data_IF_178269122492
#
_entry.id   IF_178269122492
#
_cell.length_a   1.000
_cell.length_b   1.000
_cell.length_c   1.000
_cell.angle_alpha   90.00
_cell.angle_beta   90.00
_cell.angle_gamma   90.00
#
_symmetry.space_group_name_H-M   'P 1'
#
loop_
_entity.id
_entity.type
_entity.pdbx_description
1 polymer ?
#
# COMPACT_ATOMS: atom_id res chain seq x y z
N UNK A 1 5.55 1.91 11.28
CA UNK A 1 4.81 3.13 10.22
C UNK A 1 4.37 2.56 9.02
N UNK A 2 4.78 1.99 8.30
CA UNK A 2 3.71 1.42 7.43
C UNK A 2 3.04 0.44 7.41
N UNK A 3 2.84 -0.37 8.63
CA UNK A 3 1.74 -1.20 8.80
C UNK A 3 0.81 -0.30 9.38
N UNK A 4 0.85 0.64 9.95
CA UNK A 4 -0.53 1.20 9.93
C UNK A 4 -0.96 2.10 8.90
N UNK A 5 -1.11 2.37 7.74
CA UNK A 5 -0.87 2.67 6.84
C UNK A 5 -1.30 2.00 5.95
N UNK A 6 -0.87 0.59 5.46
CA UNK A 6 -1.49 -0.47 4.64
C UNK A 6 -2.70 -1.23 5.53
N UNK A 7 -2.51 -0.99 6.83
CA UNK A 7 -3.61 -1.61 7.66
C UNK A 7 -4.68 -0.86 7.71
N UNK A 8 -4.69 0.88 7.54
CA UNK A 8 -6.07 1.37 7.00
C UNK A 8 -6.14 0.79 5.97
N UNK A 9 -5.22 1.19 4.51
CA UNK A 9 -5.79 0.59 3.17
C UNK A 9 -6.67 -0.25 3.14
N UNK A 10 -5.80 -1.12 3.50
CA UNK A 10 -6.94 -3.03 3.75
C UNK A 10 -8.09 -2.93 4.56
N UNK A 11 -8.34 -2.27 5.91
CA UNK A 11 -9.39 -1.95 6.24
C UNK A 11 -10.77 -1.11 5.50
N UNK A 12 -10.50 0.22 4.96
CA UNK A 12 -11.26 0.88 4.10
C UNK A 12 -11.39 0.60 2.88
N UNK A 13 -10.53 0.09 2.35
CA UNK A 13 -10.87 -0.42 0.62
C UNK A 13 -10.24 0.80 -0.23
N UNK A 14 -9.54 1.62 0.35
CA UNK A 14 -9.40 3.38 -0.15
C UNK A 14 -7.81 3.27 0.12
N UNK A 15 -7.11 3.87 -1.20
CA UNK A 15 -5.70 4.69 -1.09
C UNK A 15 -6.29 5.66 -1.90
N UNK A 16 -4.97 6.87 -1.08
CA UNK A 16 -5.21 8.14 -1.56
C UNK A 16 -3.47 8.13 -2.51
N UNK A 17 -3.32 9.23 -3.62
CA UNK A 17 -2.10 9.90 -4.00
C UNK A 17 -1.32 9.91 -2.96
N UNK A 18 -1.17 10.55 -1.70
CA UNK A 18 -0.43 10.52 -0.89
C UNK A 18 0.03 9.09 -0.84
N UNK A 19 -0.83 8.27 -0.14
CA UNK A 19 -0.23 6.75 0.60
C UNK A 19 0.22 6.43 -0.75
N UNK A 20 0.47 5.89 -1.97
CA UNK A 20 0.74 5.49 -3.27
C UNK A 20 2.09 6.28 -3.20
N UNK A 21 2.43 7.46 -2.89
CA UNK A 21 3.83 8.27 -3.21
C UNK A 21 4.60 7.79 -1.94
N UNK A 22 3.95 7.76 -0.43
CA UNK A 22 4.69 7.23 0.57
C UNK A 22 5.23 5.47 0.19
N UNK A 23 4.02 4.54 -0.23
CA UNK A 23 4.92 3.12 -0.50
C UNK A 23 5.79 3.38 -1.47
N UNK A 24 5.89 3.69 -2.58
CA UNK A 24 6.91 4.09 -3.86
C UNK A 24 8.17 4.81 -3.07
N UNK A 25 8.18 5.23 -1.86
CA UNK A 25 9.14 5.98 -1.28
C UNK A 25 10.01 5.08 -0.90
N UNK A 26 8.99 4.10 -0.34
CA UNK A 26 9.80 3.00 0.93
C UNK A 26 10.25 1.80 -0.12
N UNK A 27 9.80 1.60 -1.13
CA UNK A 27 10.09 0.45 -2.40
C UNK A 27 11.23 1.39 -2.21
N UNK A 28 11.64 2.26 -2.88
CA UNK A 28 12.68 3.04 -3.50
C UNK A 28 13.87 3.20 -2.45
N UNK A 29 13.40 2.34 -1.12
CA UNK A 29 15.19 3.00 -0.25
C UNK A 29 15.24 1.11 0.06
N UNK A 30 14.80 0.63 -0.65
CA UNK A 30 15.58 -0.71 -0.56
C UNK A 30 15.38 -1.53 0.71
N UNK A 31 15.19 -0.80 2.17
CA UNK A 31 14.84 -1.44 3.37
C UNK A 31 13.81 -1.75 3.55
N UNK A 32 13.23 -2.75 3.06
CA UNK A 32 11.57 -3.27 3.18
C UNK A 32 11.80 -5.08 3.41
N UNK A 33 11.22 -5.38 4.85
CA UNK A 33 11.00 -6.18 4.96
C UNK A 33 10.72 -6.92 4.19
N UNK A 34 10.66 -8.46 4.04
CA UNK A 34 9.52 -9.90 3.35
C UNK A 34 7.89 -9.37 3.53
N UNK A 35 7.83 -9.56 5.13
CA UNK A 35 6.65 -8.90 5.56
C UNK A 35 5.84 -7.83 4.88
N UNK A 36 6.76 -6.55 5.08
CA UNK A 36 6.19 -4.83 4.25
C UNK A 36 6.23 -5.71 2.94
N UNK A 37 6.78 -6.29 2.32
CA UNK A 37 6.91 -6.27 0.45
C UNK A 37 5.42 -7.25 0.12
N UNK A 38 5.23 -8.52 1.54
CA UNK A 38 3.94 -9.05 1.33
C UNK A 38 2.36 -8.25 1.50
N UNK A 39 2.95 -7.28 2.55
CA UNK A 39 1.94 -6.46 2.55
C UNK A 39 1.73 -5.36 1.35
N UNK A 40 2.55 -4.90 0.82
CA UNK A 40 2.41 -3.58 -0.63
C UNK A 40 1.86 -4.59 -2.00
N UNK A 41 2.47 -5.96 -2.20
CA UNK A 41 1.54 -6.74 -2.99
C UNK A 41 0.35 -6.93 -3.03
N UNK A 42 -0.15 -6.97 -1.77
CA UNK A 42 -1.93 -7.16 -1.38
C UNK A 42 -2.16 -6.02 -1.65
N UNK A 43 -1.66 -4.53 -1.87
CA UNK A 43 -2.34 -3.34 -2.20
C UNK A 43 -2.45 -2.66 -3.69
N UNK A 44 -1.02 -3.99 -4.20
CA UNK A 44 -1.19 -3.67 -5.42
C UNK A 44 -2.49 -4.68 -6.14
N UNK A 45 -2.40 -5.90 -5.37
CA UNK A 45 -3.17 -6.52 -6.40
C UNK A 45 -4.29 -6.25 -5.92
N UNK A 46 -4.72 -5.88 -4.93
CA UNK A 46 -5.94 -5.32 -4.69
C UNK A 46 -6.81 -4.05 -5.34
N UNK A 47 -5.34 -3.24 -6.25
CA UNK A 47 -5.71 -2.30 -7.10
C UNK A 47 -6.00 -2.71 -8.44
N UNK A 48 -4.98 -3.99 -8.76
CA UNK A 48 -5.26 -4.47 -10.04
C UNK A 48 -6.66 -5.34 -10.51
N UNK A 49 -6.99 -5.91 -9.16
CA UNK A 49 -8.35 -6.53 -9.30
C UNK A 49 -9.62 -5.86 -8.89
N UNK A 50 -9.43 -4.17 -9.05
CA UNK A 50 -10.69 -3.26 -8.40
C UNK A 50 -11.24 -3.41 -7.22
N UNK A 51 -10.42 -4.42 -6.14
CA UNK A 51 -11.25 -4.28 -4.78
C UNK A 51 -10.59 -3.07 -3.81
N UNK A 52 -9.67 -2.45 -4.45
CA UNK A 52 -9.13 -1.35 -3.86
C UNK A 52 -9.42 -0.08 -4.59
N UNK A 53 -10.56 1.30 -4.07
CA UNK A 53 -10.47 2.78 -4.88
C UNK A 53 -9.40 3.42 -4.50
N UNK A 54 -8.78 4.03 -5.44
CA UNK A 54 -8.08 5.36 -5.36
C UNK A 54 -8.91 6.29 -5.13
N UNK A 55 -8.81 7.22 -4.21
CA UNK A 55 -10.07 8.15 -3.91
C UNK A 55 -8.60 9.29 -3.31
N UNK A 56 -9.19 10.76 -3.57
CA UNK A 56 -8.63 12.22 -3.60
C UNK A 56 -8.50 12.23 -5.19
#
# INVERSE_FOLDING_TARGET
MITSVVKRILTTRTICRTDQELLMNLLNRSIISEADMTLINRIHIGLHDGLLRVVD
#
